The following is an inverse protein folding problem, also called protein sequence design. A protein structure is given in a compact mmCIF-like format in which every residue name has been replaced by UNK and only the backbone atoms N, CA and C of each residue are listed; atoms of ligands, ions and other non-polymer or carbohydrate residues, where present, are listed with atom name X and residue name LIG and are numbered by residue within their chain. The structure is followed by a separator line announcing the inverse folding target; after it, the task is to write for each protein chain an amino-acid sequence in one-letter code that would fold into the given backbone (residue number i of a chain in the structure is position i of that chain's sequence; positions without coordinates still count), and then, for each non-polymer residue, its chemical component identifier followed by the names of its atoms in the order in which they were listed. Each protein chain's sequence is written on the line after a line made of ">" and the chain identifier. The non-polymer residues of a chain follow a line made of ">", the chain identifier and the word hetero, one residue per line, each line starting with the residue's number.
data_IF_564761274369
#
_entry.id   IF_564761274369
#
_cell.length_a   1.000
_cell.length_b   1.000
_cell.length_c   1.000
_cell.angle_alpha   90.00
_cell.angle_beta   90.00
_cell.angle_gamma   90.00
#
_symmetry.space_group_name_H-M   'P 1'
#
loop_
_entity.id
_entity.type
_entity.pdbx_description
1 polymer ?
#
# COMPACT_ATOMS: atom_id res chain seq x y z
N UNK A 1 -11.07 13.32 -14.52
CA UNK A 1 -9.16 13.04 -14.87
C UNK A 1 -8.84 11.63 -14.94
N UNK A 2 -8.87 11.38 -13.37
CA UNK A 2 -9.24 10.09 -12.37
C UNK A 2 -10.14 9.21 -12.94
N UNK A 3 -11.43 9.86 -13.34
CA UNK A 3 -12.74 8.80 -14.07
C UNK A 3 -11.83 8.44 -15.55
N UNK A 4 -10.99 8.88 -16.20
CA UNK A 4 -10.62 8.13 -17.27
C UNK A 4 -9.17 7.38 -17.15
N UNK A 5 -8.69 8.13 -16.38
CA UNK A 5 -7.62 6.58 -16.08
C UNK A 5 -7.51 7.04 -14.34
N UNK A 6 -7.24 6.21 -13.74
CA UNK A 6 -7.65 6.56 -12.25
C UNK A 6 -5.87 5.94 -11.62
N UNK A 7 -4.54 5.83 -12.66
CA UNK A 7 -3.36 5.39 -12.82
C UNK A 7 -2.51 6.38 -12.91
N UNK A 8 -3.16 7.69 -13.37
CA UNK A 8 -2.61 8.80 -13.75
C UNK A 8 -1.78 9.44 -12.85
N UNK A 9 -0.64 9.43 -11.94
CA UNK A 9 -0.03 10.24 -11.37
C UNK A 9 0.12 11.43 -11.04
N UNK A 10 0.15 12.16 -12.49
CA UNK A 10 -0.30 13.50 -12.20
C UNK A 10 -1.72 14.21 -11.53
N UNK A 11 -2.56 13.13 -12.43
CA UNK A 11 -3.80 13.94 -11.72
C UNK A 11 -4.10 13.35 -9.99
N UNK A 12 -3.22 12.76 -9.41
CA UNK A 12 -3.42 12.30 -7.96
C UNK A 12 -2.54 13.90 -7.37
N UNK A 13 -1.38 14.26 -8.05
CA UNK A 13 -0.52 15.07 -7.39
C UNK A 13 -1.28 16.66 -7.79
N UNK A 14 -2.09 16.53 -8.81
CA UNK A 14 -2.84 17.50 -9.29
C UNK A 14 -4.50 17.70 -7.93
N UNK A 15 -4.85 16.80 -7.54
CA UNK A 15 -6.05 16.59 -6.99
C UNK A 15 -5.52 16.70 -5.48
N UNK A 16 -4.60 16.63 -5.30
CA UNK A 16 -3.83 16.83 -3.53
C UNK A 16 -3.52 18.82 -3.77
N UNK A 17 -2.94 18.84 -4.86
CA UNK A 17 -2.57 20.02 -5.06
C UNK A 17 -3.75 21.15 -5.29
N UNK A 18 -5.48 20.88 -5.64
CA UNK A 18 -6.66 21.57 -5.53
C UNK A 18 -7.00 21.48 -4.22
N UNK A 19 -6.70 19.92 -3.41
CA UNK A 19 -7.70 19.96 -2.25
C UNK A 19 -6.77 21.18 -0.98
N UNK A 20 -5.42 21.33 -1.29
CA UNK A 20 -4.55 21.97 -0.27
C UNK A 20 -5.40 23.41 -0.83
N UNK A 21 -5.24 24.14 -2.09
CA UNK A 21 -5.83 25.46 -2.10
C UNK A 21 -7.40 25.69 -1.51
N UNK A 22 -8.00 24.55 -1.71
CA UNK A 22 -9.80 24.29 -1.45
C UNK A 22 -9.95 24.87 0.23
N UNK A 23 -9.14 23.93 0.77
CA UNK A 23 -8.56 23.70 2.55
C UNK A 23 -8.21 25.25 2.80
N UNK A 24 -7.68 26.00 2.25
CA UNK A 24 -6.59 27.46 2.49
C UNK A 24 -7.38 28.31 3.02
N UNK A 25 -7.24 29.32 4.47
CA UNK A 25 -7.85 29.87 5.15
C UNK A 25 -8.23 31.16 3.46
N UNK A 26 -7.06 31.73 2.84
CA UNK A 26 -7.76 32.50 1.59
C UNK A 26 -9.44 31.99 1.22
N UNK A 27 -9.67 30.98 0.54
CA UNK A 27 -11.08 30.51 0.30
C UNK A 27 -11.78 30.15 1.19
N UNK A 28 -11.77 30.50 2.92
CA UNK A 28 -12.43 29.99 4.07
C UNK A 28 -12.97 28.20 3.91
N UNK A 29 -11.81 27.77 3.23
CA UNK A 29 -11.58 26.33 2.81
C UNK A 29 -12.35 25.34 4.66
N UNK A 30 -12.96 24.41 4.17
CA UNK A 30 -13.17 23.56 5.19
C UNK A 30 -12.26 21.79 5.12
N UNK A 31 -12.29 21.53 6.30
CA UNK A 31 -11.31 20.03 5.83
C UNK A 31 -11.89 19.15 5.14
N UNK A 32 -11.15 18.64 4.18
CA UNK A 32 -11.82 17.75 2.71
C UNK A 32 -11.55 16.06 3.28
N UNK A 33 -10.77 16.24 4.34
CA UNK A 33 -10.61 14.48 5.20
C UNK A 33 -11.65 13.48 4.72
N UNK A 34 -12.22 13.29 4.84
CA UNK A 34 -13.70 12.27 4.92
C UNK A 34 -13.60 12.11 3.69
N UNK A 35 -14.04 13.41 2.50
CA UNK A 35 -14.06 13.02 1.51
C UNK A 35 -13.12 12.57 0.58
N UNK A 36 -11.64 13.22 0.73
CA UNK A 36 -10.97 12.44 0.08
C UNK A 36 -10.66 10.99 0.63
N UNK A 37 -10.72 10.58 2.11
CA UNK A 37 -10.37 8.92 2.64
C UNK A 37 -11.50 8.57 1.94
N UNK A 38 -13.09 9.29 1.68
CA UNK A 38 -13.97 8.32 0.65
C UNK A 38 -13.39 7.63 -0.56
N UNK A 39 -12.93 8.78 -1.42
CA UNK A 39 -12.24 8.76 -2.79
C UNK A 39 -11.55 7.55 -2.62
N UNK A 40 -10.61 7.68 -1.91
CA UNK A 40 -10.11 6.99 -1.88
C UNK A 40 -10.11 5.32 -1.73
N UNK A 41 -11.00 5.31 -0.64
CA UNK A 41 -11.66 3.75 -0.59
C UNK A 41 -12.31 3.08 -1.40
N UNK A 42 -12.86 4.29 -2.83
CA UNK A 42 -13.71 3.65 -3.72
C UNK A 42 -12.37 2.92 -4.72
N UNK A 43 -11.39 4.06 -4.71
CA UNK A 43 -9.86 3.33 -5.33
C UNK A 43 -9.71 2.03 -5.30
N UNK A 44 -9.28 2.21 -4.11
CA UNK A 44 -9.20 0.46 -3.37
C UNK A 44 -10.14 -0.70 -3.98
N UNK A 45 -11.05 -0.22 -3.39
CA UNK A 45 -12.18 -1.47 -4.53
C UNK A 45 -12.43 -1.34 -5.59
N UNK A 46 -11.43 -0.44 -6.45
CA UNK A 46 -11.83 -0.64 -8.06
C UNK A 46 -10.65 -1.90 -7.95
N UNK A 47 -9.86 -1.66 -7.68
CA UNK A 47 -8.15 -1.99 -7.89
C UNK A 47 -8.36 -3.48 -7.00
N UNK A 48 -8.74 -3.40 -6.16
CA UNK A 48 -9.21 -5.03 -5.48
C UNK A 48 -10.28 -5.81 -6.23
N UNK A 49 -11.13 -4.92 -7.11
CA UNK A 49 -11.95 -5.68 -7.40
C UNK A 49 -11.07 -6.14 -8.97
N UNK A 50 -10.45 -5.61 -9.97
CA UNK A 50 -9.36 -6.09 -11.15
C UNK A 50 -8.29 -7.39 -10.23
N UNK A 51 -7.28 -7.16 -8.98
CA UNK A 51 -6.91 -8.31 -8.69
C UNK A 51 -7.62 -9.30 -8.38
N UNK A 52 -8.80 -9.44 -7.65
CA UNK A 52 -9.67 -10.70 -7.53
C UNK A 52 -9.81 -11.27 -8.81
N UNK A 53 -10.10 -11.07 -10.23
CA UNK A 53 -9.78 -11.81 -11.74
C UNK A 53 -8.41 -11.63 -12.09
N UNK A 54 -7.13 -11.15 -11.95
CA UNK A 54 -5.61 -11.12 -12.91
C UNK A 54 -5.18 -10.22 -11.61
N UNK A 55 -4.73 -10.70 -10.65
CA UNK A 55 -3.64 -10.38 -9.81
C UNK A 55 -2.19 -10.39 -10.51
N UNK A 56 -1.84 -11.39 -11.51
CA UNK A 56 -1.11 -11.01 -12.51
C UNK A 56 -0.64 -9.79 -13.30
N UNK A 57 -1.66 -8.74 -13.63
CA UNK A 57 -1.27 -7.62 -13.76
C UNK A 57 -0.52 -6.60 -13.00
N UNK A 58 0.79 -6.57 -13.39
CA UNK A 58 1.39 -5.75 -12.50
C UNK A 58 0.78 -4.54 -12.34
N UNK A 59 0.54 -4.00 -13.41
CA UNK A 59 0.14 -2.28 -13.57
C UNK A 59 -1.26 -2.33 -12.11
N UNK A 60 -1.85 -3.01 -11.88
CA UNK A 60 -2.78 -3.23 -10.83
C UNK A 60 -2.07 -3.14 -9.58
N UNK A 61 -1.27 -3.85 -8.97
CA UNK A 61 0.06 -3.50 -8.42
C UNK A 61 0.55 -2.33 -7.91
N UNK A 62 1.19 -1.84 -9.10
CA UNK A 62 2.13 -0.56 -9.16
C UNK A 62 0.51 0.29 -8.69
N UNK A 63 -0.47 0.59 -9.29
CA UNK A 63 -1.34 1.65 -8.80
C UNK A 63 -1.93 1.20 -7.32
N UNK A 64 -2.21 0.30 -6.76
CA UNK A 64 -2.36 0.07 -5.02
C UNK A 64 -1.20 0.38 -4.28
N UNK A 65 -0.34 0.03 -4.64
CA UNK A 65 1.33 0.17 -3.52
C UNK A 65 0.99 1.72 -3.91
N UNK A 66 0.62 2.67 -5.47
CA UNK A 66 0.98 3.56 -4.62
C UNK A 66 -0.24 4.62 -3.93
N UNK A 67 -1.54 4.04 -4.24
CA UNK A 67 -2.48 4.69 -3.43
C UNK A 67 -1.80 4.32 -1.63
N UNK A 68 -1.52 2.98 -1.31
CA UNK A 68 -0.88 2.73 -0.14
C UNK A 68 0.38 3.57 0.34
N UNK A 69 0.80 3.98 -0.59
CA UNK A 69 2.02 4.98 0.18
C UNK A 69 2.01 6.39 -0.04
N UNK A 70 0.77 6.56 -0.77
CA UNK A 70 0.32 7.92 -0.63
C UNK A 70 -0.51 8.62 0.76
N UNK A 71 -1.10 7.10 1.40
CA UNK A 71 -1.82 7.46 2.52
C UNK A 71 -0.91 6.88 3.70
N UNK A 72 0.22 6.67 3.39
CA UNK A 72 1.20 6.91 4.45
C UNK A 72 2.32 7.31 4.35
N UNK A 73 2.17 8.49 3.73
CA UNK A 73 3.15 9.65 3.28
C UNK A 73 3.67 10.44 4.55
N UNK A 74 5.30 10.32 4.22
CA UNK A 74 5.61 11.65 5.18
C UNK A 74 6.94 12.63 4.75
N UNK A 75 6.64 14.19 5.35
CA UNK A 75 5.58 14.04 6.32
C UNK A 75 4.17 14.14 5.96
N UNK A 76 2.97 13.70 6.87
CA UNK A 76 2.40 13.72 6.63
C UNK A 76 1.45 14.88 5.26
N UNK A 77 1.97 15.88 6.10
CA UNK A 77 0.93 16.88 4.73
C UNK A 77 1.09 16.71 3.40
N UNK A 78 2.26 15.51 3.04
CA UNK A 78 2.11 15.15 1.68
C UNK A 78 1.38 13.77 1.53
N UNK A 79 0.82 13.29 2.39
CA UNK A 79 -0.39 12.25 2.19
C UNK A 79 -1.44 12.82 1.70
N UNK A 80 -2.43 11.82 0.78
CA UNK A 80 -3.56 12.05 0.04
C UNK A 80 -4.37 12.47 1.64
N UNK A 81 -4.41 11.97 2.52
CA UNK A 81 -5.50 12.45 3.46
C UNK A 81 -4.46 12.83 4.84
N UNK A 82 -4.23 14.02 4.83
CA UNK A 82 -3.27 14.55 5.77
C UNK A 82 -3.23 14.24 7.12
N UNK A 83 -4.12 14.97 7.70
CA UNK A 83 -4.92 14.44 9.11
C UNK A 83 -5.71 13.74 9.44
N UNK A 84 -5.39 12.13 8.69
CA UNK A 84 -5.86 11.11 9.23
C UNK A 84 -4.95 10.64 10.42
N UNK A 85 -5.06 10.25 11.35
CA UNK A 85 -5.06 9.72 12.61
C UNK A 85 -3.69 8.24 12.18
N UNK A 86 -2.98 8.11 12.83
CA UNK A 86 -2.06 6.24 12.27
C UNK A 86 -3.01 5.48 12.67
N UNK A 87 -3.75 5.47 13.56
CA UNK A 87 -4.20 3.90 13.53
C UNK A 87 -5.19 3.88 12.80
N UNK A 88 -5.63 4.84 12.12
CA UNK A 88 -7.24 4.81 10.95
C UNK A 88 -5.75 4.38 9.71
N UNK A 89 -4.90 5.33 9.36
CA UNK A 89 -3.82 4.36 8.61
C UNK A 89 -3.86 3.21 8.44
N UNK A 90 -3.42 2.89 9.54
CA UNK A 90 -2.88 1.25 9.89
C UNK A 90 -4.12 0.61 10.05
N UNK A 91 -5.11 0.76 10.05
CA UNK A 91 -6.52 0.12 9.63
C UNK A 91 -6.64 -0.05 8.30
N UNK A 92 -6.82 0.83 7.40
CA UNK A 92 -6.87 0.91 6.12
C UNK A 92 -6.03 -0.19 5.48
N UNK A 93 -4.38 0.39 5.88
CA UNK A 93 -3.58 -0.88 5.02
C UNK A 93 -3.74 -2.52 5.63
N UNK A 94 -3.92 -2.54 7.06
CA UNK A 94 -4.26 -3.96 7.44
C UNK A 94 -5.31 -4.25 6.25
N UNK A 95 -6.53 -4.07 6.35
CA UNK A 95 -7.34 -4.40 5.70
C UNK A 95 -6.96 -4.79 3.99
N UNK A 96 -6.69 -3.75 3.56
CA UNK A 96 -5.37 -4.09 2.35
C UNK A 96 -4.69 -5.24 2.48
N UNK A 97 -3.75 -5.94 3.58
CA UNK A 97 -3.13 -6.61 3.82
C UNK A 97 -3.94 -8.11 4.00
N UNK A 98 -4.99 -7.98 4.76
CA UNK A 98 -5.97 -9.33 4.61
C UNK A 98 -7.01 -9.57 3.52
N UNK A 99 -7.12 -8.69 2.70
CA UNK A 99 -7.44 -8.75 1.22
C UNK A 99 -6.44 -9.41 0.29
N UNK A 100 -5.16 -9.02 0.29
CA UNK A 100 -4.18 -9.95 -0.56
C UNK A 100 -3.70 -11.17 0.13
N UNK A 101 -3.83 -11.32 1.76
CA UNK A 101 -3.96 -12.84 2.21
C UNK A 101 -5.26 -13.71 1.45
N UNK A 102 -6.50 -13.20 1.07
CA UNK A 102 -7.51 -13.81 0.65
C UNK A 102 -6.96 -14.31 -0.45
N UNK A 103 -6.47 -13.59 -1.70
CA UNK A 103 -5.67 -13.83 -2.66
C UNK A 103 -4.97 -15.13 -2.63
N UNK A 104 -3.72 -15.53 -1.88
CA UNK A 104 -3.29 -16.61 -1.49
C UNK A 104 -4.11 -17.82 -1.59
N UNK A 105 -5.43 -17.45 -1.10
CA UNK A 105 -6.59 -19.41 -1.22
C UNK A 105 -6.63 -19.69 -2.67
N UNK A 106 -6.12 -19.01 -3.60
CA UNK A 106 -6.21 -19.09 -5.12
C UNK A 106 -4.82 -18.55 -5.66
N UNK A 107 -4.14 -18.38 -5.19
CA UNK A 107 -3.10 -17.40 -6.15
C UNK A 107 -1.58 -17.77 -5.46
N UNK A 108 -1.14 -18.85 -6.00
CA UNK A 108 0.00 -19.26 -5.03
C UNK A 108 1.99 -19.14 -6.06
N UNK A 109 1.78 -18.28 -7.31
CA UNK A 109 2.34 -18.22 -8.05
C UNK A 109 2.72 -16.73 -8.64
N UNK A 110 1.94 -16.07 -8.03
CA UNK A 110 2.10 -14.15 -8.47
C UNK A 110 2.27 -13.81 -7.24
N UNK A 111 4.11 -13.65 -7.81
CA UNK A 111 5.17 -12.96 -7.10
C UNK A 111 4.36 -11.79 -6.22
N UNK A 112 3.72 -10.85 -6.54
CA UNK A 112 3.51 -9.78 -6.47
C UNK A 112 2.60 -9.58 -5.02
N UNK A 113 1.93 -10.91 -5.03
CA UNK A 113 1.37 -10.74 -3.86
C UNK A 113 2.04 -11.21 -2.54
N UNK A 114 2.80 -12.02 -2.31
CA UNK A 114 4.34 -11.88 -1.31
C UNK A 114 4.80 -10.59 -1.25
N UNK A 115 5.38 -9.81 -2.27
CA UNK A 115 6.12 -8.76 -2.02
C UNK A 115 5.30 -7.64 -1.96
N UNK A 116 4.12 -7.48 -1.55
CA UNK A 116 2.80 -6.25 -1.12
C UNK A 116 2.38 -6.55 -0.06
N UNK A 117 2.75 -8.16 0.69
CA UNK A 117 2.18 -8.51 1.99
C UNK A 117 3.44 -8.27 2.62
N UNK A 118 4.78 -8.81 2.26
CA UNK A 118 5.76 -8.36 2.73
C UNK A 118 6.08 -6.31 3.41
N UNK A 119 5.79 -5.72 2.21
CA UNK A 119 6.10 -4.51 2.14
C UNK A 119 4.88 -3.89 3.05
N UNK A 120 3.53 -4.30 2.90
CA UNK A 120 2.77 -3.57 3.60
C UNK A 120 2.33 -3.77 5.03
N UNK A 121 2.93 -5.36 5.57
CA UNK A 121 2.84 -5.47 6.30
C UNK A 121 4.44 -4.93 7.74
N UNK A 122 5.33 -4.72 7.03
CA UNK A 122 6.67 -3.84 7.30
C UNK A 122 6.32 -2.65 7.71
N UNK A 123 5.23 -1.82 6.71
CA UNK A 123 4.89 -0.53 6.89
C UNK A 123 3.82 -0.61 7.81
N UNK A 124 3.20 -0.82 8.14
CA UNK A 124 2.07 -1.04 9.60
C UNK A 124 3.14 -1.06 10.78
N UNK A 125 4.15 -1.75 10.95
CA UNK A 125 4.96 -1.59 12.07
C UNK A 125 5.74 -0.75 12.05
N UNK A 126 5.90 0.00 10.86
CA UNK A 126 7.52 0.88 10.50
C UNK A 126 6.33 2.41 11.34
N UNK A 127 4.73 2.54 10.63
CA UNK A 127 4.11 3.24 10.98
C UNK A 127 3.51 4.10 12.84
N UNK A 128 3.91 2.25 13.30
CA UNK A 128 3.09 2.62 15.14
C UNK A 128 4.46 2.37 15.76
N UNK A 129 5.65 2.49 14.94
CA UNK A 129 6.59 2.14 15.57
C UNK A 129 7.19 1.25 16.76
N UNK A 130 6.18 -0.26 15.84
CA UNK A 130 6.40 -1.08 16.90
C UNK A 130 7.58 -2.23 16.18
N UNK A 131 7.70 -3.09 17.41
CA UNK A 131 8.70 -4.50 16.62
C UNK A 131 7.91 -5.62 16.51
N UNK A 132 8.50 -6.15 15.33
CA UNK A 132 8.00 -7.21 14.70
C UNK A 132 7.97 -8.59 15.93
N UNK A 133 6.86 -9.12 15.92
CA UNK A 133 6.60 -10.28 16.85
C UNK A 133 7.52 -11.47 16.17
N UNK A 134 7.15 -12.52 16.98
CA UNK A 134 7.72 -13.75 16.21
C UNK A 134 7.08 -14.43 15.32
N UNK A 135 5.68 -14.42 15.60
CA UNK A 135 4.46 -15.32 14.28
C UNK A 135 4.79 -14.20 12.89
N UNK A 136 4.91 -13.15 13.23
CA UNK A 136 4.91 -11.75 12.15
C UNK A 136 6.43 -12.50 11.37
N UNK A 137 7.62 -12.19 12.08
CA UNK A 137 8.86 -12.64 11.47
C UNK A 137 8.66 -13.98 10.89
N UNK A 138 8.43 -15.07 11.75
CA UNK A 138 7.93 -16.29 10.54
C UNK A 138 6.97 -16.13 9.59
N UNK A 139 5.90 -15.50 9.55
CA UNK A 139 5.21 -15.41 8.16
C UNK A 139 6.11 -14.40 6.69
N UNK A 140 6.88 -12.97 7.66
CA UNK A 140 7.42 -12.38 6.79
C UNK A 140 8.74 -13.49 5.86
N UNK A 141 9.23 -14.54 6.60
CA UNK A 141 10.48 -15.10 6.26
C UNK A 141 10.14 -16.12 5.07
N UNK A 142 8.54 -16.52 5.39
CA UNK A 142 7.79 -17.44 4.37
C UNK A 142 7.70 -16.76 2.98
N UNK A 143 7.17 -15.12 2.99
CA UNK A 143 7.20 -14.35 1.88
C UNK A 143 8.41 -14.16 1.05
N UNK A 144 9.46 -13.80 2.35
CA UNK A 144 10.43 -13.84 1.47
C UNK A 144 11.37 -14.97 0.64
N UNK A 145 11.17 -16.11 1.10
CA UNK A 145 11.44 -17.35 0.26
C UNK A 145 11.05 -17.66 -0.68
N UNK A 146 9.20 -17.14 -0.57
CA UNK A 146 8.30 -17.42 -2.27
C UNK A 146 8.40 -16.43 -2.87
N UNK A 147 9.09 -15.05 -2.99
CA UNK A 147 9.76 -13.74 -3.25
C UNK A 147 10.99 -14.57 -3.86
N UNK A 148 12.19 -14.96 -3.22
CA UNK A 148 13.18 -15.47 -4.34
C UNK A 148 13.14 -16.88 -5.00
N UNK A 149 11.91 -17.79 -5.04
CA UNK A 149 11.51 -18.11 -5.85
C UNK A 149 11.14 -17.56 -6.96
N UNK A 150 10.15 -16.76 -6.81
CA UNK A 150 9.43 -16.61 -8.12
C UNK A 150 9.89 -15.10 -8.73
N UNK A 151 11.19 -14.55 -8.17
CA UNK A 151 11.92 -13.92 -9.14
C UNK A 151 13.20 -13.88 -9.05
N UNK A 152 13.53 -15.15 -9.72
CA UNK A 152 15.08 -15.77 -9.64
C UNK A 152 16.57 -14.70 -10.29
N UNK A 153 16.29 -13.55 -10.72
CA UNK A 153 16.50 -12.53 -11.73
C UNK A 153 16.74 -11.30 -10.70
N UNK A 154 15.98 -11.02 -9.22
CA UNK A 154 16.19 -10.44 -8.26
C UNK A 154 16.80 -10.94 -6.91
N UNK A 155 17.35 -12.12 -7.08
CA UNK A 155 17.61 -13.03 -5.93
C UNK A 155 18.29 -12.43 -4.54
N UNK A 156 19.68 -11.86 -5.00
CA UNK A 156 20.58 -11.23 -4.41
C UNK A 156 19.82 -9.95 -3.35
N UNK A 157 18.94 -9.18 -4.69
CA UNK A 157 18.33 -7.91 -3.65
C UNK A 157 17.24 -8.76 -2.80
N UNK A 158 16.49 -9.65 -2.49
CA UNK A 158 15.78 -10.31 -1.68
C UNK A 158 16.93 -10.99 -0.72
N UNK A 159 17.96 -11.28 -0.79
CA UNK A 159 18.81 -12.36 0.39
C UNK A 159 19.30 -10.78 0.90
N UNK A 160 19.73 -9.73 0.55
CA UNK A 160 19.94 -8.93 1.36
C UNK A 160 19.20 -7.91 1.82
N UNK A 161 17.74 -8.25 1.68
CA UNK A 161 15.98 -7.54 2.69
C UNK A 161 16.17 -8.58 3.53
N UNK A 162 16.28 -9.74 3.52
CA UNK A 162 15.89 -11.05 4.50
C UNK A 162 16.78 -10.65 5.60
N UNK A 163 18.60 -10.46 5.20
CA UNK A 163 19.58 -10.26 5.86
C UNK A 163 19.00 -9.07 6.91
N UNK A 164 18.99 -7.75 5.81
CA UNK A 164 18.71 -6.75 6.99
C UNK A 164 17.57 -7.05 7.88
N UNK A 165 16.15 -7.86 7.57
CA UNK A 165 15.01 -7.51 8.11
C UNK A 165 15.78 -9.08 9.55
N UNK A 166 16.69 -9.32 9.49
CA UNK A 166 17.52 -10.55 10.45
C UNK A 166 16.27 -11.76 10.24
N UNK A 167 15.91 -12.32 9.26
CA UNK A 167 14.85 -13.12 8.72
C UNK A 167 15.96 -14.01 8.00
N UNK A 168 15.59 -15.59 9.32
CA UNK A 168 16.57 -16.53 8.84
C UNK A 168 16.49 -17.05 6.94
N UNK A 169 17.31 -17.94 7.06
CA UNK A 169 17.22 -18.65 5.46
C UNK A 169 16.56 -19.96 5.65
#
# INVERSE_FOLDING_TARGET
>A
MLSRDQRNYHAWAYRRYVVSHLESSRLDGQSMVESEFAYTTTMFSMVDGGLNVGPEDQSLWYYHQYLIFNVAEQPANLAIVPEMDVNDKVKLISRQVDFIKDLLEDYHDVKWIFEMLLEYTLLTYKLRNEPLGVEQSQELESWVTSIKRLDPQRFNRWQELAEKLKISD
#
